data_IF_661192077503
#
_entry.id   IF_661192077503
#
_cell.length_a   1.000
_cell.length_b   1.000
_cell.length_c   1.000
_cell.angle_alpha   90.00
_cell.angle_beta   90.00
_cell.angle_gamma   90.00
#
_symmetry.space_group_name_H-M   'P 1'
#
loop_
_entity.id
_entity.type
_entity.pdbx_description
1 polymer ?
#
# COMPACT_ATOMS: atom_id res chain seq x y z
N UNK A 1 21.92 -11.17 -14.26
CA UNK A 1 20.65 -12.27 -13.87
C UNK A 1 19.22 -12.02 -13.91
N UNK A 2 19.27 -10.54 -14.13
CA UNK A 2 17.32 -10.23 -14.51
C UNK A 2 17.33 -9.65 -15.92
N UNK A 3 16.55 -10.40 -16.79
CA UNK A 3 16.70 -9.73 -17.85
C UNK A 3 14.88 -9.21 -18.15
N UNK A 4 15.28 -7.86 -18.05
CA UNK A 4 14.08 -6.92 -17.94
C UNK A 4 13.37 -7.02 -19.10
N UNK A 5 12.04 -7.04 -18.94
CA UNK A 5 11.03 -6.73 -20.33
C UNK A 5 9.97 -5.55 -20.31
N UNK A 6 8.76 -5.82 -20.25
CA UNK A 6 7.73 -4.59 -20.72
C UNK A 6 7.48 -4.10 -18.91
N UNK A 7 7.18 -2.89 -19.13
CA UNK A 7 7.00 -1.84 -18.07
C UNK A 7 5.55 -2.06 -18.14
N UNK A 8 5.29 -2.68 -16.52
CA UNK A 8 4.15 -2.91 -16.08
C UNK A 8 3.47 -1.95 -14.82
N UNK A 9 4.22 -0.76 -14.53
CA UNK A 9 4.01 -0.23 -13.78
C UNK A 9 4.77 1.15 -13.42
N UNK A 10 4.68 2.86 -12.96
CA UNK A 10 4.75 3.45 -13.22
C UNK A 10 4.43 4.29 -11.91
N UNK A 11 5.18 4.58 -11.00
CA UNK A 11 5.15 5.19 -9.38
C UNK A 11 5.73 6.47 -9.91
N UNK A 12 5.61 7.49 -8.72
CA UNK A 12 6.52 8.55 -8.75
C UNK A 12 7.71 8.21 -8.94
N UNK A 13 8.02 7.01 -7.93
CA UNK A 13 9.37 7.47 -7.46
C UNK A 13 9.72 5.98 -7.85
N UNK A 14 9.58 5.04 -8.78
CA UNK A 14 9.70 3.75 -9.06
C UNK A 14 9.06 3.27 -10.65
N UNK A 15 9.98 2.83 -11.10
CA UNK A 15 9.40 1.81 -12.63
C UNK A 15 9.12 0.03 -12.14
N UNK A 16 8.11 -0.14 -12.59
CA UNK A 16 8.11 -1.85 -12.22
C UNK A 16 7.83 -2.70 -13.42
N UNK A 17 9.19 -3.60 -13.53
CA UNK A 17 9.40 -4.27 -14.80
C UNK A 17 8.53 -5.77 -14.87
N UNK A 18 7.91 -6.25 -15.60
CA UNK A 18 8.38 -7.65 -15.79
C UNK A 18 9.52 -7.78 -16.44
N UNK A 19 10.60 -9.18 -15.64
CA UNK A 19 11.50 -9.31 -15.83
C UNK A 19 11.63 -11.50 -15.97
N UNK A 20 12.62 -11.87 -16.77
CA UNK A 20 13.31 -13.03 -16.26
C UNK A 20 13.76 -13.28 -15.52
N UNK A 21 14.12 -14.55 -14.35
CA UNK A 21 15.71 -14.45 -13.29
C UNK A 21 16.00 -15.76 -14.06
N UNK A 22 17.08 -14.89 -14.82
CA UNK A 22 17.69 -16.57 -15.81
C UNK A 22 18.44 -17.24 -15.13
N UNK A 23 18.66 -17.40 -13.91
CA UNK A 23 19.30 -18.07 -13.00
C UNK A 23 18.37 -19.45 -13.05
N UNK A 24 16.69 -19.43 -12.44
CA UNK A 24 15.83 -20.26 -11.71
C UNK A 24 14.42 -20.47 -13.05
N UNK A 25 15.22 -19.73 -13.94
CA UNK A 25 14.09 -19.52 -15.26
C UNK A 25 12.80 -19.39 -14.42
N UNK A 26 12.43 -18.14 -13.92
CA UNK A 26 10.82 -18.01 -13.43
C UNK A 26 10.59 -16.53 -13.63
N UNK A 27 9.18 -15.77 -13.99
CA UNK A 27 8.99 -14.90 -14.14
C UNK A 27 8.89 -13.97 -12.91
N UNK A 28 9.52 -12.67 -12.95
CA UNK A 28 9.82 -11.96 -11.89
C UNK A 28 9.32 -10.65 -11.74
N UNK A 29 8.79 -9.50 -10.60
CA UNK A 29 8.68 -8.19 -11.24
C UNK A 29 10.02 -7.46 -10.19
N UNK A 30 10.53 -6.12 -11.26
CA UNK A 30 11.46 -5.73 -10.88
C UNK A 30 11.11 -4.49 -10.52
N UNK A 31 11.27 -4.40 -9.41
CA UNK A 31 10.79 -2.57 -8.97
C UNK A 31 12.30 -1.27 -9.16
N UNK A 32 12.60 -0.71 -10.14
CA UNK A 32 13.52 -0.18 -9.98
C UNK A 32 13.15 1.43 -9.67
N UNK A 33 14.14 1.99 -8.83
CA UNK A 33 13.84 3.16 -8.04
C UNK A 33 14.57 4.28 -9.03
N UNK A 34 14.04 5.85 -8.93
CA UNK A 34 14.65 6.15 -9.83
C UNK A 34 16.07 7.15 -9.33
N UNK A 35 16.84 7.53 -10.37
CA UNK A 35 18.50 7.47 -10.16
C UNK A 35 18.76 8.70 -9.06
N UNK A 36 17.39 10.12 -9.35
CA UNK A 36 17.66 11.01 -8.53
C UNK A 36 17.15 10.52 -7.04
N UNK A 37 16.82 9.66 -6.44
CA UNK A 37 16.68 8.63 -5.28
C UNK A 37 18.26 8.29 -4.87
N UNK A 38 18.58 7.63 -5.27
CA UNK A 38 19.89 7.00 -5.32
C UNK A 38 21.15 7.15 -5.48
N UNK A 39 21.51 8.72 -5.51
CA UNK A 39 22.38 9.73 -4.75
C UNK A 39 22.42 9.94 -3.22
N UNK A 40 21.40 9.38 -2.66
CA UNK A 40 21.06 9.60 -0.92
C UNK A 40 21.37 8.51 -0.33
N UNK A 41 22.52 8.28 0.15
CA UNK A 41 23.24 6.77 1.16
C UNK A 41 22.38 6.45 2.06
N UNK A 42 21.66 7.73 2.98
CA UNK A 42 20.62 7.29 3.81
C UNK A 42 19.50 6.90 3.39
N UNK A 43 18.80 7.23 2.04
CA UNK A 43 17.87 6.12 1.74
C UNK A 43 18.32 4.82 1.03
N UNK A 44 19.26 4.83 0.42
CA UNK A 44 19.66 3.24 -0.03
C UNK A 44 19.64 2.77 1.36
N UNK A 45 20.19 3.07 2.50
CA UNK A 45 20.70 2.19 3.46
C UNK A 45 19.38 2.05 4.68
N UNK A 46 18.42 2.48 4.15
CA UNK A 46 17.10 2.65 4.61
C UNK A 46 16.72 1.39 3.85
N UNK A 47 16.17 1.79 2.80
CA UNK A 47 15.34 0.86 1.58
C UNK A 47 15.92 -0.27 1.50
N UNK A 48 17.28 -0.92 1.75
CA UNK A 48 18.18 -2.17 1.83
C UNK A 48 17.51 -2.71 3.09
N UNK A 49 17.49 -2.05 4.33
CA UNK A 49 16.81 -2.77 5.35
C UNK A 49 15.64 -3.08 5.46
N UNK A 50 14.71 -2.34 4.67
CA UNK A 50 13.38 -2.62 4.59
C UNK A 50 13.09 -3.92 3.89
N UNK A 51 13.74 -4.01 2.65
CA UNK A 51 13.88 -4.79 1.58
C UNK A 51 14.24 -6.14 2.57
N UNK A 52 15.13 -6.15 3.08
CA UNK A 52 15.46 -7.17 3.89
C UNK A 52 14.74 -7.94 4.99
N UNK A 53 13.76 -6.35 5.67
CA UNK A 53 13.13 -7.50 6.73
C UNK A 53 11.71 -7.66 5.81
N UNK A 54 11.41 -7.73 5.06
CA UNK A 54 10.24 -7.89 3.96
C UNK A 54 10.56 -9.09 3.44
N UNK A 55 12.01 -9.54 3.34
CA UNK A 55 12.22 -10.89 2.43
C UNK A 55 12.27 -12.04 3.25
N UNK A 56 12.01 -11.64 4.60
CA UNK A 56 12.07 -12.80 5.77
C UNK A 56 10.34 -13.44 5.63
N UNK A 57 9.65 -12.50 5.06
CA UNK A 57 8.14 -12.67 5.16
C UNK A 57 7.47 -14.18 4.37
N UNK A 58 6.78 -14.69 4.90
CA UNK A 58 5.99 -15.85 4.13
C UNK A 58 5.05 -15.73 4.38
N UNK A 59 4.48 -14.95 3.48
CA UNK A 59 2.62 -15.13 3.68
C UNK A 59 2.12 -15.15 2.28
N UNK A 60 0.50 -16.32 1.56
CA UNK A 60 0.26 -16.22 0.75
C UNK A 60 -0.61 -14.79 0.18
N UNK A 61 -0.74 -14.11 1.05
CA UNK A 61 -1.47 -12.87 0.77
C UNK A 61 -0.27 -11.45 0.38
N UNK A 62 0.81 -12.21 1.11
CA UNK A 62 2.05 -10.57 0.71
C UNK A 62 3.05 -11.13 -0.53
N UNK A 63 2.72 -10.12 -1.06
CA UNK A 63 3.94 -10.18 -2.43
C UNK A 63 5.44 -10.69 -1.85
N UNK A 64 5.98 -11.93 -2.22
CA UNK A 64 7.59 -11.97 -1.92
C UNK A 64 8.12 -11.52 -2.62
N UNK A 65 9.03 -10.63 -1.71
CA UNK A 65 10.73 -10.33 -1.93
C UNK A 65 11.29 -11.71 -2.15
N UNK A 66 11.94 -11.70 -3.47
CA UNK A 66 13.40 -12.29 -3.98
C UNK A 66 14.92 -12.06 -3.77
N UNK A 67 14.79 -10.33 -3.88
CA UNK A 67 16.23 -10.10 -3.85
C UNK A 67 16.34 -8.49 -4.08
N UNK A 68 17.20 -8.15 -3.71
CA UNK A 68 17.43 -6.83 -3.92
C UNK A 68 18.67 -6.21 -4.36
N UNK A 69 18.99 -5.34 -5.08
CA UNK A 69 20.67 -5.06 -5.80
C UNK A 69 20.49 -3.56 -6.17
N UNK A 70 21.46 -3.33 -6.77
CA UNK A 70 21.75 -2.07 -7.27
C UNK A 70 22.81 -2.39 -8.59
N UNK A 71 22.72 -1.74 -9.66
CA UNK A 71 22.97 -2.01 -10.74
C UNK A 71 24.04 -0.72 -11.41
N UNK A 72 24.94 -0.73 -11.25
CA UNK A 72 25.92 1.08 -12.29
C UNK A 72 25.06 1.14 -13.85
N UNK A 73 24.89 2.11 -14.30
CA UNK A 73 24.55 2.66 -15.51
C UNK A 73 25.34 3.70 -15.86
N UNK A 74 25.77 4.22 -16.67
CA UNK A 74 25.76 5.19 -17.45
C UNK A 74 24.69 6.19 -17.71
N UNK A 75 24.88 7.47 -17.23
CA UNK A 75 23.80 8.61 -17.52
C UNK A 75 24.05 8.73 -18.89
N UNK A 76 22.39 10.01 -19.47
CA UNK A 76 23.24 10.33 -21.10
C UNK A 76 24.29 11.43 -20.94
N UNK A 77 24.56 11.56 -19.48
CA UNK A 77 25.83 12.92 -19.18
C UNK A 77 27.02 12.14 -19.40
N UNK A 78 27.40 10.72 -19.77
CA UNK A 78 28.22 9.72 -19.34
C UNK A 78 28.39 9.60 -17.89
N UNK A 79 27.77 10.12 -16.48
CA UNK A 79 28.36 9.71 -15.27
C UNK A 79 27.86 8.63 -14.78
N UNK A 80 28.18 7.96 -13.80
CA UNK A 80 27.86 6.72 -13.12
C UNK A 80 26.74 6.78 -12.79
N UNK A 81 25.21 6.32 -12.55
CA UNK A 81 24.25 6.40 -11.35
C UNK A 81 24.28 5.25 -10.94
N UNK A 82 23.61 4.91 -9.60
CA UNK A 82 23.68 3.89 -8.94
C UNK A 82 21.74 3.58 -9.40
N UNK A 83 21.25 2.28 -9.84
CA UNK A 83 19.82 2.05 -9.77
C UNK A 83 19.91 1.00 -8.47
N UNK A 84 19.39 1.37 -7.39
CA UNK A 84 18.80 0.49 -6.78
C UNK A 84 17.48 -0.38 -7.19
N UNK A 85 17.85 -1.56 -6.80
CA UNK A 85 16.25 -2.51 -7.46
C UNK A 85 15.60 -3.38 -6.24
N UNK A 86 14.71 -3.44 -6.61
CA UNK A 86 14.10 -4.71 -5.76
C UNK A 86 13.49 -6.02 -6.40
N UNK A 87 13.26 -6.85 -6.68
CA UNK A 87 13.09 -8.34 -7.24
C UNK A 87 12.06 -9.02 -6.22
N UNK A 88 10.88 -9.02 -6.44
CA UNK A 88 9.62 -9.58 -6.02
C UNK A 88 8.68 -10.58 -7.05
N UNK A 89 7.80 -11.25 -6.39
CA UNK A 89 6.60 -11.95 -7.14
C UNK A 89 6.02 -11.47 -8.27
N UNK A 90 5.72 -11.86 -9.27
CA UNK A 90 5.01 -11.44 -10.26
C UNK A 90 3.60 -11.85 -10.36
N UNK A 91 3.00 -11.31 -9.39
CA UNK A 91 1.28 -11.16 -9.77
C UNK A 91 0.86 -10.64 -10.95
N UNK A 92 0.10 -12.03 -11.59
CA UNK A 92 -0.68 -11.61 -12.54
C UNK A 92 -1.77 -11.63 -12.11
N UNK A 93 -2.53 -10.21 -12.41
CA UNK A 93 -3.70 -9.98 -11.66
C UNK A 93 -3.88 -8.83 -12.23
N UNK A 94 -4.59 -8.09 -11.06
CA UNK A 94 -5.49 -6.31 -11.81
C UNK A 94 -5.21 -6.10 -9.61
N UNK A 95 -4.79 -4.50 -10.03
CA UNK A 95 -5.27 -3.70 -8.57
C UNK A 95 -6.55 -3.87 -8.53
N UNK A 96 -6.54 -3.44 -7.05
CA UNK A 96 -8.00 -3.39 -6.60
C UNK A 96 -8.67 -2.02 -6.64
N UNK A 97 -7.65 -1.04 -6.84
CA UNK A 97 -7.71 0.42 -7.60
C UNK A 97 -8.16 0.46 -9.28
N UNK A 98 -7.92 -0.39 -9.77
CA UNK A 98 -8.11 -0.77 -11.40
C UNK A 98 -9.44 -0.86 -11.07
N UNK A 99 -9.55 -2.17 -9.97
CA UNK A 99 -10.81 -3.18 -10.28
C UNK A 99 -11.97 -2.17 -9.87
N UNK A 100 -12.03 -1.06 -8.56
CA UNK A 100 -12.89 -0.36 -8.05
C UNK A 100 -13.24 0.98 -9.48
N UNK A 101 -11.98 0.89 -10.41
CA UNK A 101 -12.15 2.35 -11.25
C UNK A 101 -13.06 1.94 -12.23
N UNK A 102 -13.13 0.54 -12.48
CA UNK A 102 -14.03 0.05 -13.81
C UNK A 102 -15.45 -0.41 -13.36
N UNK A 103 -15.90 -1.16 -11.96
CA UNK A 103 -16.89 -1.57 -11.63
C UNK A 103 -17.27 -0.85 -10.14
N UNK A 104 -16.99 0.40 -10.03
CA UNK A 104 -17.15 1.22 -8.86
C UNK A 104 -17.25 0.06 -7.69
N UNK A 105 -18.41 0.49 -6.96
CA UNK A 105 -18.76 -0.66 -5.38
C UNK A 105 -18.80 -1.76 -6.23
N UNK A 106 -18.06 -2.80 -5.39
CA UNK A 106 -18.07 -4.07 -5.09
C UNK A 106 -19.07 -4.73 -5.26
N UNK A 107 -19.36 -6.09 -4.37
CA UNK A 107 -20.49 -6.83 -4.01
C UNK A 107 -19.88 -6.99 -2.46
N UNK A 108 -21.10 -7.08 -1.58
CA UNK A 108 -20.63 -7.03 0.18
C UNK A 108 -19.59 -8.76 -0.01
N UNK A 109 -19.53 -9.80 -0.78
CA UNK A 109 -18.98 -10.87 -0.71
C UNK A 109 -17.57 -10.77 -1.27
N UNK A 110 -17.13 -9.89 -2.35
CA UNK A 110 -16.13 -9.59 -2.81
C UNK A 110 -15.50 -8.59 -1.97
N UNK A 111 -16.28 -7.56 -1.39
CA UNK A 111 -15.41 -7.09 -0.80
C UNK A 111 -15.12 -7.64 1.20
N UNK A 112 -15.72 -8.51 1.38
CA UNK A 112 -15.38 -9.63 2.58
C UNK A 112 -14.38 -10.34 2.14
N UNK A 113 -14.18 -11.00 1.24
CA UNK A 113 -13.03 -11.66 0.26
C UNK A 113 -11.40 -10.96 0.28
N UNK A 114 -11.73 -9.67 -0.30
CA UNK A 114 -10.56 -8.97 -0.62
C UNK A 114 -10.23 -8.06 1.28
N UNK A 115 -10.61 -7.92 1.96
CA UNK A 115 -11.04 -7.93 3.58
C UNK A 115 -10.03 -8.93 4.14
N UNK A 116 -10.58 -10.23 4.08
CA UNK A 116 -9.76 -11.65 4.79
C UNK A 116 -8.19 -11.63 4.22
N UNK A 117 -8.37 -11.23 2.74
CA UNK A 117 -7.13 -11.29 2.64
C UNK A 117 -5.68 -10.09 3.02
N UNK A 118 -6.44 -9.29 2.90
CA UNK A 118 -5.75 -7.81 3.62
C UNK A 118 -4.92 -8.33 5.12
N UNK A 119 -6.31 -8.49 5.78
CA UNK A 119 -6.27 -8.99 6.83
C UNK A 119 -5.49 -9.90 7.61
N UNK A 120 -5.26 -11.21 7.03
CA UNK A 120 -4.13 -12.01 6.73
C UNK A 120 -2.90 -11.34 6.68
N UNK A 121 -2.79 -10.59 5.85
CA UNK A 121 -1.68 -9.87 5.32
C UNK A 121 -0.95 -9.33 6.33
N UNK A 122 -1.89 -8.17 7.31
CA UNK A 122 -2.02 -7.07 8.43
C UNK A 122 -1.55 -8.21 9.28
N UNK A 123 -2.40 -8.78 9.71
CA UNK A 123 -1.97 -9.71 11.23
C UNK A 123 -0.67 -10.68 11.08
N UNK A 124 0.01 -10.93 9.83
CA UNK A 124 1.02 -11.53 9.60
C UNK A 124 2.48 -10.69 9.96
N UNK A 125 2.26 -9.64 8.68
CA UNK A 125 3.05 -8.48 9.23
C UNK A 125 2.94 -7.46 10.61
N UNK A 126 2.42 -7.73 11.48
CA UNK A 126 2.06 -7.03 12.29
C UNK A 126 2.68 -8.13 13.89
N UNK A 127 2.39 -9.51 13.29
CA UNK A 127 3.74 -10.45 14.26
C UNK A 127 4.99 -10.16 14.17
N UNK A 128 5.03 -10.29 13.12
CA UNK A 128 6.56 -9.64 12.65
C UNK A 128 6.99 -8.73 12.74
N UNK A 129 6.33 -7.70 13.37
CA UNK A 129 7.00 -6.10 14.12
C UNK A 129 6.83 -5.31 13.22
N UNK A 130 6.04 -5.47 11.88
CA UNK A 130 6.26 -4.82 10.26
C UNK A 130 4.75 -4.11 10.27
N UNK A 131 4.98 -2.82 10.41
CA UNK A 131 3.28 -2.05 10.06
C UNK A 131 3.87 -1.25 8.70
N UNK A 132 2.54 -1.66 7.44
CA UNK A 132 2.84 -1.38 6.36
C UNK A 132 2.75 0.15 6.25
N UNK A 133 1.86 1.10 6.72
CA UNK A 133 1.96 2.79 6.64
C UNK A 133 1.39 2.98 5.27
N UNK A 134 0.90 2.10 4.60
CA UNK A 134 0.65 2.74 2.84
C UNK A 134 -0.47 1.87 2.28
N UNK A 135 -1.57 1.46 3.08
CA UNK A 135 -2.37 0.60 3.10
C UNK A 135 -3.32 1.56 2.24
N UNK A 136 -3.66 1.13 0.76
CA UNK A 136 -4.22 1.57 -0.30
C UNK A 136 -4.70 0.31 -1.24
N UNK A 137 -6.02 0.84 -2.60
CA UNK A 137 -6.10 -0.06 -3.18
C UNK A 137 -5.28 -0.21 -4.56
N UNK A 138 -4.01 0.89 -4.65
CA UNK A 138 -2.84 0.41 -5.76
C UNK A 138 -1.98 -0.32 -4.73
N UNK A 139 -2.06 -0.73 -3.73
CA UNK A 139 -1.23 -1.57 -3.14
C UNK A 139 -1.75 -3.29 -2.85
N UNK A 140 -3.05 -3.38 -3.15
CA UNK A 140 -3.94 -4.51 -3.04
C UNK A 140 -3.70 -5.23 -4.90
N UNK A 141 -3.55 -6.44 -5.05
CA UNK A 141 -3.07 -7.01 -6.03
C UNK A 141 -4.63 -8.26 -6.03
N UNK A 142 -5.35 -8.39 -6.91
CA UNK A 142 -5.72 -9.80 -7.07
C UNK A 142 -5.49 -10.64 -8.43
N UNK A 143 -4.67 -11.38 -7.81
CA UNK A 143 -4.88 -12.56 -8.98
C UNK A 143 -5.67 -13.06 -9.91
N UNK A 144 -5.13 -13.85 -10.82
CA UNK A 144 -6.20 -14.04 -11.69
C UNK A 144 -6.54 -15.48 -11.25
N UNK A 145 -6.24 -16.08 -10.25
CA UNK A 145 -6.99 -17.30 -9.48
C UNK A 145 -7.76 -17.38 -8.16
N UNK A 146 -7.91 -15.52 -7.83
CA UNK A 146 -8.74 -14.69 -7.20
C UNK A 146 -7.71 -14.64 -5.41
N UNK A 147 -6.75 -14.73 -5.60
CA UNK A 147 -5.96 -14.59 -4.54
C UNK A 147 -5.18 -13.14 -4.33
N UNK A 148 -5.84 -12.14 -3.21
CA UNK A 148 -5.20 -11.09 -2.58
C UNK A 148 -4.02 -11.35 -2.54
N UNK A 149 -3.16 -10.33 -2.90
CA UNK A 149 -1.61 -10.19 -2.30
C UNK A 149 -1.75 -8.58 -2.25
N UNK A 150 -1.07 -8.45 -0.95
CA UNK A 150 -0.81 -6.86 -0.65
C UNK A 150 0.69 -7.06 -0.71
N UNK A 151 1.28 -5.38 -1.14
CA UNK A 151 2.23 -5.17 -1.76
C UNK A 151 3.02 -4.21 -1.09
N UNK A 152 4.38 -3.29 -1.35
CA UNK A 152 5.10 -2.63 -0.80
C UNK A 152 5.04 -2.02 1.11
N UNK A 153 4.74 -3.33 1.57
CA UNK A 153 5.28 -3.46 3.39
C UNK A 153 6.57 -2.43 3.52
N UNK A 154 6.56 -1.62 4.29
CA UNK A 154 7.47 -1.02 4.80
C UNK A 154 8.61 -0.02 3.97
N UNK A 155 7.96 0.12 2.80
CA UNK A 155 9.15 0.31 1.77
C UNK A 155 9.09 2.25 1.92
N UNK A 156 7.65 2.31 2.40
CA UNK A 156 7.30 3.96 2.34
C UNK A 156 8.21 4.21 3.52
N UNK A 157 8.16 3.75 4.48
CA UNK A 157 9.29 4.78 5.98
C UNK A 157 10.25 4.74 5.35
N UNK A 158 11.29 4.36 4.53
CA UNK A 158 12.37 4.66 4.06
C UNK A 158 12.39 6.34 3.48
N UNK A 159 11.25 6.74 2.89
CA UNK A 159 10.73 8.11 2.65
C UNK A 159 10.20 9.01 3.63
N UNK A 160 9.58 8.61 4.12
CA UNK A 160 8.70 9.72 5.53
C UNK A 160 9.58 10.25 6.55
N UNK A 161 10.82 9.56 6.90
CA UNK A 161 11.50 9.88 7.80
C UNK A 161 12.48 11.52 7.48
N UNK A 162 12.21 12.45 6.31
CA UNK A 162 12.82 13.14 5.88
C UNK A 162 11.18 13.87 6.23
N UNK A 163 11.70 15.15 7.08
CA UNK A 163 10.38 16.13 7.73
C UNK A 163 10.47 16.98 6.52
N UNK A 164 11.32 16.95 4.72
CA UNK A 164 11.13 17.66 4.08
C UNK A 164 10.41 16.69 3.40
N UNK A 165 9.94 15.24 3.15
CA UNK A 165 9.34 14.91 2.02
C UNK A 165 7.35 14.88 2.24
N UNK A 166 7.33 15.05 3.29
CA UNK A 166 5.59 15.82 3.49
C UNK A 166 5.65 17.24 2.78
N UNK A 167 6.87 18.02 2.63
CA UNK A 167 6.46 19.23 2.24
C UNK A 167 7.01 19.46 0.38
N UNK A 168 7.98 18.47 0.73
CA UNK A 168 7.99 18.65 -1.32
C UNK A 168 7.66 17.22 -2.04
N UNK A 169 6.51 15.94 -1.77
CA UNK A 169 5.22 15.58 -1.71
C UNK A 169 4.59 16.34 -2.19
N UNK A 170 4.81 17.44 -3.84
CA UNK A 170 3.96 18.16 -4.09
C UNK A 170 2.84 16.89 -4.25
N UNK A 171 1.15 17.27 -3.82
CA UNK A 171 0.33 16.18 -3.46
C UNK A 171 0.10 15.26 -4.74
N UNK A 172 0.08 14.11 -4.53
CA UNK A 172 -0.66 13.21 -5.36
C UNK A 172 -1.55 12.85 -4.59
N UNK A 173 -2.68 14.36 -4.39
CA UNK A 173 -4.21 13.42 -4.02
C UNK A 173 -4.46 12.24 -3.23
N UNK A 174 -4.08 10.96 -4.32
CA UNK A 174 -4.37 9.66 -4.01
C UNK A 174 -4.27 9.25 -2.60
N UNK A 175 -2.76 10.06 -2.53
CA UNK A 175 -2.20 9.01 -1.18
C UNK A 175 -2.99 9.22 0.10
N UNK A 176 -3.04 10.81 -0.15
CA UNK A 176 -4.01 11.02 1.01
C UNK A 176 -5.24 10.73 1.71
N UNK A 177 -5.87 10.07 0.75
CA UNK A 177 -7.62 9.46 0.53
C UNK A 177 -6.95 8.25 1.52
N UNK A 178 -6.11 7.43 2.29
CA UNK A 178 -6.20 6.44 2.95
C UNK A 178 -5.19 7.01 4.32
N UNK A 179 -4.80 8.34 4.92
CA UNK A 179 -3.56 8.46 5.63
C UNK A 179 -4.75 8.08 6.75
N UNK A 180 -3.75 7.59 7.57
CA UNK A 180 -4.25 7.47 9.06
C UNK A 180 -4.51 9.18 9.81
N UNK A 181 -5.10 9.00 10.74
CA UNK A 181 -5.09 10.20 11.45
C UNK A 181 -3.42 10.75 12.21
N UNK A 182 -3.10 9.88 12.91
CA UNK A 182 -1.70 9.84 13.72
C UNK A 182 -0.61 10.19 12.33
N UNK A 183 -0.92 9.65 11.11
CA UNK A 183 0.16 9.97 9.87
C UNK A 183 -0.26 11.52 9.52
N UNK A 184 -1.48 11.97 9.56
CA UNK A 184 -1.93 13.35 9.44
C UNK A 184 -1.44 14.03 10.42
N UNK A 185 -1.01 14.11 11.30
CA UNK A 185 -0.59 14.73 12.46
C UNK A 185 0.87 14.80 12.69
N UNK A 186 2.00 13.72 11.98
CA UNK A 186 2.87 13.16 12.05
C UNK A 186 2.92 12.66 13.51
N UNK A 187 2.49 12.66 14.26
CA UNK A 187 2.78 10.85 15.26
C UNK A 187 2.59 10.03 15.05
N UNK A 188 3.14 9.49 16.47
CA UNK A 188 4.02 7.91 16.04
C UNK A 188 3.00 6.90 15.32
N UNK A 189 3.07 5.99 14.37
CA UNK A 189 2.28 5.04 13.47
C UNK A 189 2.64 4.03 14.28
N UNK A 190 1.22 3.54 14.44
CA UNK A 190 1.16 1.64 15.07
C UNK A 190 0.58 0.78 14.23
N UNK A 191 0.42 -0.53 14.44
CA UNK A 191 -0.34 -1.28 13.85
C UNK A 191 -1.87 -1.05 13.62
N UNK A 192 -2.86 -0.06 14.01
CA UNK A 192 -3.92 0.64 14.22
C UNK A 192 -4.44 1.54 13.16
N UNK A 193 -2.97 1.97 12.84
CA UNK A 193 -3.04 2.95 11.78
C UNK A 193 -3.24 2.36 10.57
N UNK A 194 -2.85 0.97 10.16
CA UNK A 194 -2.80 0.30 8.74
C UNK A 194 -4.23 -0.37 9.08
N UNK A 195 -5.04 -0.69 10.35
CA UNK A 195 -6.30 -0.94 10.10
C UNK A 195 -7.44 0.29 9.96
N UNK A 196 -7.27 1.60 10.27
CA UNK A 196 -7.69 2.45 9.43
C UNK A 196 -7.81 2.59 8.17
N UNK A 197 -6.63 2.08 7.64
CA UNK A 197 -6.49 2.84 6.44
C UNK A 197 -7.26 1.67 5.64
N UNK A 198 -7.38 0.76 5.92
CA UNK A 198 -7.70 -0.80 5.90
C UNK A 198 -9.47 -0.66 6.07
N UNK A 199 -10.35 -0.02 6.85
CA UNK A 199 -11.13 0.74 6.95
C UNK A 199 -11.54 1.40 5.82
N UNK A 200 -10.68 2.54 5.49
CA UNK A 200 -10.90 3.40 4.02
C UNK A 200 -10.95 2.80 2.99
N UNK A 201 -10.20 1.39 2.69
CA UNK A 201 -10.22 0.88 1.63
C UNK A 201 -11.75 -0.04 1.47
N UNK A 202 -11.85 -0.96 2.68
CA UNK A 202 -13.14 -1.20 2.76
C UNK A 202 -15.07 -0.41 2.62
N UNK A 203 -14.45 0.54 2.89
CA UNK A 203 -15.05 2.04 2.73
C UNK A 203 -15.48 2.14 0.88
N UNK A 204 -14.24 2.12 0.89
CA UNK A 204 -14.32 2.34 -0.68
C UNK A 204 -14.93 1.39 -1.62
N UNK A 205 -14.31 0.01 -1.13
CA UNK A 205 -15.00 -0.90 -2.01
C UNK A 205 -16.52 -0.82 -1.71
N UNK A 206 -17.26 -0.80 -0.78
CA UNK A 206 -18.84 -0.70 -0.49
C UNK A 206 -19.24 0.17 -1.01
N UNK A 207 -18.78 1.88 -1.51
CA UNK A 207 -19.43 2.75 -2.01
C UNK A 207 -19.10 3.19 -3.43
N UNK A 208 -17.86 2.64 -4.23
CA UNK A 208 -17.04 3.12 -4.88
C UNK A 208 -16.41 4.52 -5.07
N UNK A 209 -16.16 5.06 -3.76
CA UNK A 209 -15.42 6.04 -3.52
C UNK A 209 -14.64 6.24 -2.03
N UNK A 210 -13.52 6.67 -1.86
CA UNK A 210 -12.71 7.07 -0.88
C UNK A 210 -13.81 7.60 0.64
N UNK A 211 -13.46 7.74 1.29
CA UNK A 211 -14.43 7.94 2.86
C UNK A 211 -14.21 9.78 2.84
N UNK A 212 -13.51 10.36 2.16
CA UNK A 212 -12.77 11.69 2.65
C UNK A 212 -12.66 11.68 0.77
N UNK A 213 -13.07 12.83 0.20
CA UNK A 213 -12.86 13.73 -0.75
C UNK A 213 -12.07 15.36 -0.42
N UNK A 214 -11.15 15.73 -1.56
CA UNK A 214 -10.93 17.21 -1.41
C UNK A 214 -10.10 17.82 -2.40
N UNK A 215 -9.82 18.89 -2.68
CA UNK A 215 -9.45 19.49 -4.04
C UNK A 215 -8.41 19.66 -3.59
N UNK A 216 -7.65 19.37 -1.81
CA UNK A 216 -5.66 19.22 -1.75
C UNK A 216 -5.79 18.06 -1.01
N UNK A 217 -4.76 17.63 -0.67
CA UNK A 217 -3.74 16.45 -0.34
C UNK A 217 -4.29 17.04 1.61
N UNK A 218 -3.81 18.54 2.02
CA UNK A 218 -4.36 18.66 2.86
C UNK A 218 -5.98 19.02 3.16
N UNK A 219 -6.85 19.49 2.54
CA UNK A 219 -8.00 19.01 2.84
C UNK A 219 -8.47 17.61 2.98
N UNK A 220 -7.80 16.89 2.63
CA UNK A 220 -8.43 14.95 2.63
C UNK A 220 -7.35 15.13 4.07
N UNK A 221 -6.48 15.01 3.96
CA UNK A 221 -5.83 15.30 5.41
C UNK A 221 -6.27 15.57 6.74
N UNK A 222 -7.25 17.09 6.68
CA UNK A 222 -8.26 17.55 7.63
C UNK A 222 -8.94 16.87 8.31
N UNK A 223 -10.09 16.05 6.79
CA UNK A 223 -10.86 15.18 7.07
C UNK A 223 -10.72 14.02 7.62
N UNK A 224 -9.50 13.38 7.53
CA UNK A 224 -9.37 11.67 8.48
C UNK A 224 -8.78 12.78 9.77
N UNK A 225 -8.66 13.91 10.30
CA UNK A 225 -8.19 13.95 11.50
C UNK A 225 -9.68 14.55 12.43
N UNK A 226 -10.44 15.59 11.67
CA UNK A 226 -11.74 15.64 12.28
C UNK A 226 -13.29 15.20 12.14
N UNK A 227 -13.30 15.06 10.46
CA UNK A 227 -14.52 14.72 10.33
C UNK A 227 -14.70 13.14 10.32
N UNK A 228 -16.23 12.86 10.62
CA UNK A 228 -16.64 11.98 10.50
C UNK A 228 -17.27 11.23 9.30
N UNK A 229 -16.58 9.90 8.47
CA UNK A 229 -17.17 9.65 7.70
C UNK A 229 -18.57 9.38 7.28
N UNK A 230 -19.48 9.62 6.30
CA UNK A 230 -20.61 9.40 5.60
C UNK A 230 -21.07 7.52 5.89
N UNK A 231 -21.75 7.58 6.68
CA UNK A 231 -22.02 6.22 6.64
C UNK A 231 -22.13 5.23 5.35
N UNK A 232 -21.52 4.12 4.97
CA UNK A 232 -21.80 3.27 3.81
C UNK A 232 -23.08 3.24 3.27
N UNK A 233 -24.19 2.98 4.43
CA UNK A 233 -25.39 2.25 3.97
C UNK A 233 -26.31 4.25 3.41
N UNK A 234 -25.60 5.34 3.51
CA UNK A 234 -26.05 6.40 3.39
C UNK A 234 -25.79 6.96 2.08
N UNK A 235 -24.64 6.14 1.87
CA UNK A 235 -24.38 6.58 0.29
C UNK A 235 -24.87 5.24 -0.58
N UNK A 236 -24.97 4.08 -0.35
CA UNK A 236 -25.49 2.88 -1.11
C UNK A 236 -26.75 2.30 -0.21
N UNK A 237 -27.95 2.75 -0.61
CA UNK A 237 -29.34 2.60 -0.12
C UNK A 237 -29.70 1.05 -0.21
N UNK A 238 -29.86 0.23 0.67
CA UNK A 238 -29.68 -1.21 0.99
C UNK A 238 -28.77 -1.61 1.78
N UNK A 239 -27.61 -1.06 1.96
CA UNK A 239 -26.41 -2.07 2.49
C UNK A 239 -27.00 -2.25 4.17
N UNK A 240 -26.31 -3.02 4.57
CA UNK A 240 -26.43 -3.48 5.65
C UNK A 240 -25.85 -2.84 7.03
N UNK A 241 -26.73 -2.55 7.82
CA UNK A 241 -26.24 -1.59 8.81
C UNK A 241 -25.37 -1.92 9.80
N UNK A 242 -24.87 -3.42 9.32
CA UNK A 242 -23.38 -3.80 10.19
C UNK A 242 -22.26 -3.05 9.47
N UNK A 243 -22.41 -2.78 8.39
CA UNK A 243 -20.89 -2.21 7.33
C UNK A 243 -20.99 -0.70 7.86
N UNK A 244 -21.97 0.32 8.34
CA UNK A 244 -21.59 1.10 9.21
C UNK A 244 -20.96 1.03 10.13
N UNK A 245 -20.82 -0.52 10.96
CA UNK A 245 -20.76 -0.36 12.41
C UNK A 245 -18.93 -0.43 12.04
N UNK A 246 -18.91 -1.52 11.08
CA UNK A 246 -17.38 -2.02 11.05
C UNK A 246 -17.03 -1.14 10.55
N UNK A 247 -16.78 -0.43 9.08
CA UNK A 247 -16.45 0.63 8.80
C UNK A 247 -16.15 1.91 10.08
N UNK A 248 -17.11 2.58 10.72
CA UNK A 248 -17.17 3.23 12.01
C UNK A 248 -15.59 2.94 12.79
N UNK A 249 -15.72 1.56 13.26
CA UNK A 249 -14.98 1.11 14.14
C UNK A 249 -13.48 1.57 13.61
N UNK A 250 -13.00 0.76 12.15
CA UNK A 250 -12.04 0.49 11.64
C UNK A 250 -11.66 2.06 11.61
N UNK A 251 -12.67 2.78 11.42
CA UNK A 251 -12.13 4.12 10.96
C UNK A 251 -12.29 5.19 12.10
N UNK A 252 -12.33 4.75 13.40
CA UNK A 252 -12.50 5.80 14.71
C UNK A 252 -11.22 6.60 14.39
N UNK A 253 -11.51 7.85 15.18
CA UNK A 253 -9.91 9.21 15.48
C UNK A 253 -9.13 9.00 16.54
N UNK A 254 -9.87 8.48 17.56
CA UNK A 254 -8.76 7.95 18.17
C UNK A 254 -8.59 5.86 18.19
N UNK A 255 -7.48 6.39 18.16
CA UNK A 255 -6.62 4.45 17.98
C UNK A 255 -7.22 3.56 19.00
N UNK A 256 -7.44 4.38 19.98
CA UNK A 256 -8.12 3.37 21.48
C UNK A 256 -9.74 2.45 20.74
N UNK A 257 -10.48 3.39 20.23
CA UNK A 257 -11.84 3.11 19.92
C UNK A 257 -11.70 2.31 18.29
N UNK A 258 -10.17 1.99 18.03
CA UNK A 258 -10.48 0.85 17.14
C UNK A 258 -10.39 -0.63 16.89
N UNK A 259 -10.29 -1.19 15.88
CA UNK A 259 -9.98 -2.85 16.40
C UNK A 259 -8.21 -3.07 16.85
N UNK A 260 -7.73 -3.79 17.98
CA UNK A 260 -6.63 -3.41 18.54
C UNK A 260 -5.87 -4.36 17.73
N UNK A 261 -6.42 -5.12 16.89
CA UNK A 261 -5.89 -6.27 15.97
C UNK A 261 -6.64 -6.26 14.47
N UNK A 262 -5.57 -6.58 13.90
CA UNK A 262 -6.28 -6.97 11.93
C UNK A 262 -7.22 -8.68 12.58
N UNK A 263 -6.75 -9.50 13.27
CA UNK A 263 -7.23 -10.94 13.69
C UNK A 263 -9.01 -10.61 14.07
N UNK A 264 -8.39 -9.55 15.25
CA UNK A 264 -10.07 -8.43 15.70
C UNK A 264 -11.03 -8.32 14.67
N UNK A 265 -10.22 -7.54 13.78
CA UNK A 265 -11.06 -6.78 12.56
C UNK A 265 -11.80 -8.05 11.64
N UNK A 266 -10.73 -9.49 11.58
CA UNK A 266 -11.70 -10.37 10.49
C UNK A 266 -12.78 -10.80 11.15
N UNK A 267 -12.64 -10.75 12.56
CA UNK A 267 -14.11 -11.70 13.08
C UNK A 267 -15.41 -11.09 13.35
N UNK A 268 -15.18 -9.77 13.32
CA UNK A 268 -16.35 -9.07 13.03
C UNK A 268 -17.18 -8.97 11.55
#
# INVERSE_FOLDING_TARGET
>A
RYQLGQLIGRGGMAEVHVALDTRLGRTVAVKIMRADLANDDIFLARFRREAHAVAQMNNPNIVNIYDSGEELVSSESGDAERLPYIVMEYVKGQTLRDIIKVNGALSQRDCEQVMLGVLNALDYSHRMGIIHRDIKPGNIMISEQGVVKVMDFGIARALDDSAATMTQSQGVVGTAQYLSPEQARGETVDMRSDLYSAGCVLYEMLTGRPPFTGDSAVAIAYQHVSEVATPPSAVVPGLPKMWDSICAKAMAKDRQNRYATASEFKTD
#
